data_IF_349584418471
#
_entry.id   IF_349584418471
#
_cell.length_a   1.000
_cell.length_b   1.000
_cell.length_c   1.000
_cell.angle_alpha   90.00
_cell.angle_beta   90.00
_cell.angle_gamma   90.00
#
_symmetry.space_group_name_H-M   'P 1'
#
loop_
_entity.id
_entity.type
_entity.pdbx_description
1 polymer ?
#
# COMPACT_ATOMS: atom_id res chain seq x y z
N UNK A 1 -6.20 18.98 -0.59
CA UNK A 1 -6.53 17.81 0.80
C UNK A 1 -4.64 17.21 1.15
N UNK A 2 -4.01 18.27 1.74
CA UNK A 2 -2.82 17.78 2.43
C UNK A 2 -2.47 16.06 3.10
N UNK A 3 -1.50 15.81 2.90
CA UNK A 3 -1.48 14.35 3.59
C UNK A 3 -1.71 14.65 4.62
N UNK A 4 -1.48 15.27 5.87
CA UNK A 4 -1.87 15.57 7.17
C UNK A 4 -3.03 15.57 7.16
N UNK A 5 -4.14 16.28 6.16
CA UNK A 5 -5.21 16.67 6.90
C UNK A 5 -5.95 14.90 6.56
N UNK A 6 -5.45 13.80 5.49
CA UNK A 6 -6.09 12.99 5.29
C UNK A 6 -5.87 12.15 6.50
N UNK A 7 -5.09 12.14 7.36
CA UNK A 7 -4.16 11.54 8.45
C UNK A 7 -5.55 11.64 9.68
N UNK A 8 -5.28 12.81 9.93
CA UNK A 8 -6.73 13.60 10.65
C UNK A 8 -7.58 12.68 10.49
N UNK A 9 -8.18 13.08 9.48
CA UNK A 9 -9.34 12.21 9.12
C UNK A 9 -9.47 10.70 9.59
N UNK A 10 -8.88 9.89 8.87
CA UNK A 10 -8.43 8.32 9.11
C UNK A 10 -8.41 8.15 11.06
N UNK A 11 -7.86 9.25 12.04
CA UNK A 11 -7.62 9.36 12.99
C UNK A 11 -8.60 9.24 13.75
N UNK A 12 -9.59 10.50 13.13
CA UNK A 12 -10.72 10.74 14.22
C UNK A 12 -12.01 9.82 13.56
N UNK A 13 -11.82 9.15 12.72
CA UNK A 13 -12.85 7.67 11.69
C UNK A 13 -12.27 6.69 12.87
N UNK A 14 -11.33 6.46 13.44
CA UNK A 14 -10.64 5.48 13.93
C UNK A 14 -11.14 5.98 15.52
N UNK A 15 -11.18 6.78 15.84
CA UNK A 15 -11.79 7.29 17.19
C UNK A 15 -13.17 7.70 17.29
N UNK A 16 -13.93 7.99 16.21
CA UNK A 16 -15.34 7.97 15.89
C UNK A 16 -16.50 6.58 16.32
N UNK A 17 -15.86 5.02 16.77
CA UNK A 17 -16.27 3.91 16.25
C UNK A 17 -17.19 3.70 15.13
N UNK A 18 -17.22 4.79 14.19
CA UNK A 18 -18.22 4.72 12.95
C UNK A 18 -18.16 4.03 12.06
N UNK A 19 -18.58 3.01 10.91
CA UNK A 19 -18.49 2.48 9.69
C UNK A 19 -17.59 3.56 8.88
N UNK A 20 -16.85 2.77 7.94
CA UNK A 20 -16.14 3.92 7.39
C UNK A 20 -17.24 4.31 6.48
N UNK A 21 -18.28 4.25 6.05
CA UNK A 21 -19.72 4.56 5.07
C UNK A 21 -19.82 5.65 5.74
N UNK A 22 -20.46 5.53 6.82
CA UNK A 22 -21.66 6.60 7.62
C UNK A 22 -20.20 7.61 7.95
N UNK A 23 -18.68 7.40 7.92
CA UNK A 23 -17.74 8.57 8.37
C UNK A 23 -17.57 8.96 6.93
N UNK A 24 -17.88 8.69 5.87
CA UNK A 24 -17.53 9.08 4.64
C UNK A 24 -18.81 10.15 4.51
N UNK A 25 -20.00 9.63 4.95
CA UNK A 25 -21.26 10.43 4.51
C UNK A 25 -21.31 11.36 5.16
N UNK A 26 -20.36 11.26 6.43
CA UNK A 26 -20.90 12.17 7.62
C UNK A 26 -19.98 13.62 6.94
N UNK A 27 -18.76 13.50 6.43
CA UNK A 27 -17.84 14.52 6.28
C UNK A 27 -17.75 14.63 4.75
N UNK A 28 -18.93 14.12 3.81
CA UNK A 28 -19.05 14.85 2.63
C UNK A 28 -17.66 14.29 1.60
N UNK A 29 -17.04 12.84 2.16
CA UNK A 29 -15.79 12.13 1.18
C UNK A 29 -16.44 11.18 0.41
N UNK A 30 -16.18 11.08 -0.49
CA UNK A 30 -16.10 9.90 -1.49
C UNK A 30 -15.63 8.79 -0.88
N UNK A 31 -15.97 7.34 -1.07
CA UNK A 31 -15.85 6.02 -0.09
C UNK A 31 -14.17 5.74 -0.80
N UNK A 32 -14.49 5.52 -1.85
CA UNK A 32 -13.60 5.08 -2.77
C UNK A 32 -11.72 5.64 -2.55
N UNK A 33 -12.08 7.29 -2.44
CA UNK A 33 -10.90 7.83 -1.68
C UNK A 33 -10.39 8.10 -0.55
N UNK A 34 -11.31 7.32 0.25
CA UNK A 34 -11.11 7.24 1.52
C UNK A 34 -10.36 6.02 1.94
N UNK A 35 -10.93 4.73 1.22
CA UNK A 35 -10.03 3.34 1.13
C UNK A 35 -8.81 3.49 0.65
N UNK A 36 -8.64 4.47 -0.48
CA UNK A 36 -7.13 4.90 -0.91
C UNK A 36 -6.42 5.42 0.18
N UNK A 37 -6.78 6.18 0.57
CA UNK A 37 -6.16 6.96 1.83
C UNK A 37 -6.30 5.54 3.03
N UNK A 38 -6.61 5.25 3.65
CA UNK A 38 -6.65 3.82 4.56
C UNK A 38 -5.12 2.78 3.90
N UNK A 39 -5.56 2.35 3.12
CA UNK A 39 -4.39 1.52 2.34
C UNK A 39 -2.92 2.41 2.75
N UNK A 40 -2.59 3.22 1.98
CA UNK A 40 -1.81 4.52 1.86
C UNK A 40 -1.41 4.30 3.57
N UNK A 41 -2.13 4.40 4.14
CA UNK A 41 -1.50 4.72 5.52
C UNK A 41 -1.29 3.52 6.16
N UNK A 42 -1.67 2.57 5.85
CA UNK A 42 -1.02 1.05 5.89
C UNK A 42 0.06 0.09 5.56
N UNK A 43 0.37 1.07 4.52
CA UNK A 43 1.45 0.63 3.82
C UNK A 43 2.92 1.15 4.04
N UNK A 44 4.30 0.12 4.42
CA UNK A 44 4.99 1.03 4.88
C UNK A 44 6.03 2.06 3.43
N UNK A 45 6.26 3.48 4.34
CA UNK A 45 6.55 4.33 3.78
C UNK A 45 8.17 3.95 2.50
N UNK A 46 7.73 3.59 1.13
CA UNK A 46 8.37 2.92 0.17
C UNK A 46 7.98 1.55 -0.26
N UNK A 47 6.68 0.56 0.30
CA UNK A 47 6.29 -0.05 -0.30
C UNK A 47 5.56 0.75 -1.48
N UNK A 48 6.36 0.47 -2.80
CA UNK A 48 5.51 0.72 -4.14
C UNK A 48 5.52 -0.50 -4.67
N UNK A 49 5.12 -0.92 -5.75
CA UNK A 49 4.64 -2.31 -6.40
C UNK A 49 6.12 -2.63 -6.64
N UNK A 50 7.09 -2.13 -6.50
CA UNK A 50 8.38 -2.41 -7.06
C UNK A 50 9.65 -2.87 -6.11
N UNK A 51 10.01 -4.13 -5.92
CA UNK A 51 11.03 -4.44 -4.93
C UNK A 51 11.92 -3.82 -5.34
N UNK A 52 13.10 -3.03 -4.85
CA UNK A 52 14.61 -2.29 -5.27
C UNK A 52 15.44 -4.00 -5.13
N UNK A 53 15.69 -4.39 -6.28
CA UNK A 53 17.24 -5.04 -6.07
C UNK A 53 18.05 -4.72 -5.97
N UNK A 54 18.31 -4.60 -4.57
CA UNK A 54 20.19 -4.26 -4.16
C UNK A 54 21.12 -5.01 -4.80
N UNK A 55 22.31 -4.27 -5.44
CA UNK A 55 23.10 -4.78 -6.27
C UNK A 55 24.25 -5.37 -4.98
N UNK A 56 23.80 -6.07 -4.53
CA UNK A 56 24.66 -7.25 -3.69
C UNK A 56 25.07 -8.21 -4.13
N UNK A 57 26.27 -8.17 -4.82
CA UNK A 57 27.27 -9.15 -5.51
C UNK A 57 26.60 -10.12 -6.50
N UNK A 58 27.37 -9.85 -7.31
CA UNK A 58 28.30 -10.59 -8.43
C UNK A 58 29.07 -11.64 -7.83
N UNK A 59 28.31 -12.69 -6.87
CA UNK A 59 29.18 -13.96 -6.68
C UNK A 59 28.62 -14.94 -6.81
N UNK A 60 28.61 -15.71 -7.43
CA UNK A 60 28.44 -16.93 -7.95
C UNK A 60 27.03 -18.00 -7.16
N UNK A 61 26.41 -17.97 -7.40
CA UNK A 61 25.15 -18.07 -7.39
C UNK A 61 24.74 -18.37 -8.83
N UNK A 62 24.35 -20.37 -8.82
CA UNK A 62 23.92 -20.97 -9.99
C UNK A 62 22.48 -20.31 -9.91
N UNK A 63 21.91 -19.74 -10.95
CA UNK A 63 20.74 -19.36 -11.46
C UNK A 63 20.05 -20.18 -12.42
N UNK A 64 19.20 -20.95 -11.83
CA UNK A 64 18.05 -22.09 -12.25
C UNK A 64 17.17 -21.12 -12.10
N UNK A 65 17.07 -20.53 -13.53
CA UNK A 65 15.58 -20.25 -14.34
C UNK A 65 14.45 -21.14 -14.98
N UNK A 66 13.36 -21.18 -13.51
CA UNK A 66 12.24 -22.39 -13.81
C UNK A 66 10.99 -21.58 -14.61
N UNK A 67 10.98 -22.03 -16.09
CA UNK A 67 9.84 -21.91 -16.54
C UNK A 67 8.57 -22.13 -15.97
N UNK A 68 7.19 -21.26 -16.10
CA UNK A 68 6.23 -22.78 -15.84
C UNK A 68 6.04 -23.29 -16.87
N UNK A 69 6.61 -23.53 -18.24
CA UNK A 69 6.66 -24.54 -19.20
C UNK A 69 7.45 -25.54 -19.23
N UNK A 70 8.86 -25.46 -17.69
CA UNK A 70 9.80 -26.61 -18.19
C UNK A 70 11.25 -26.45 -18.43
N UNK A 71 11.24 -25.28 -19.25
CA UNK A 71 12.58 -25.23 -20.36
C UNK A 71 13.38 -24.64 -18.88
N UNK A 72 14.77 -25.19 -19.53
CA UNK A 72 16.14 -24.94 -18.27
C UNK A 72 17.30 -24.12 -19.68
N UNK A 73 17.58 -23.22 -19.00
CA UNK A 73 18.78 -23.20 -19.76
C UNK A 73 20.34 -22.80 -19.16
#
# INVERSE_FOLDING_TARGET
MSKTDRLLLIQRWRSSGLTRADYCRQEGIKYGTFLTWLKLEALPSGAGNFIALSKDSADQGELEILFPNGIQL
#
